data_IF_887300302499
#
_entry.id   IF_887300302499
#
_cell.length_a   1.000
_cell.length_b   1.000
_cell.length_c   1.000
_cell.angle_alpha   90.00
_cell.angle_beta   90.00
_cell.angle_gamma   90.00
#
_symmetry.space_group_name_H-M   'P 1'
#
loop_
_entity.id
_entity.type
_entity.pdbx_description
1 polymer ?
#
# COMPACT_ATOMS: atom_id res chain seq x y z
N UNK A 1 -19.51 1.58 -10.99
CA UNK A 1 -18.51 2.36 -11.63
C UNK A 1 -17.13 2.08 -11.31
N UNK A 2 -16.60 2.33 -12.69
CA UNK A 2 -14.86 2.00 -12.97
C UNK A 2 -14.59 3.14 -11.50
N UNK A 3 -13.95 2.65 -10.79
CA UNK A 3 -13.00 3.85 -9.70
C UNK A 3 -11.62 3.96 -10.77
N UNK A 4 -11.84 5.56 -10.60
CA UNK A 4 -10.02 6.17 -11.17
C UNK A 4 -9.00 5.26 -10.51
N UNK A 5 -8.23 5.73 -11.22
CA UNK A 5 -6.89 5.02 -11.16
C UNK A 5 -5.91 5.74 -9.75
N UNK A 6 -6.65 7.21 -9.88
CA UNK A 6 -6.07 8.48 -8.48
C UNK A 6 -6.69 7.57 -7.36
N UNK A 7 -7.90 7.56 -7.54
CA UNK A 7 -8.41 6.81 -6.19
C UNK A 7 -8.31 5.68 -5.40
N UNK A 8 -7.88 5.28 -6.55
CA UNK A 8 -7.36 3.73 -6.01
C UNK A 8 -5.61 3.96 -5.69
N UNK A 9 -5.28 4.79 -6.62
CA UNK A 9 -3.45 5.00 -5.59
C UNK A 9 -3.34 5.76 -4.19
N UNK A 10 -4.16 6.74 -4.14
CA UNK A 10 -4.35 7.72 -3.12
C UNK A 10 -4.97 6.66 -1.61
N UNK A 11 -5.88 5.72 -2.24
CA UNK A 11 -6.25 4.50 -1.14
C UNK A 11 -5.06 3.47 -0.89
N UNK A 12 -4.63 3.01 -2.04
CA UNK A 12 -3.04 2.14 -1.86
C UNK A 12 -2.08 2.93 -0.76
N UNK A 13 -1.67 4.25 -0.87
CA UNK A 13 -0.74 5.35 -0.34
C UNK A 13 -1.47 5.12 1.41
N UNK A 14 -2.81 5.27 2.10
CA UNK A 14 -3.00 5.45 2.99
C UNK A 14 -3.72 4.06 3.52
N UNK A 15 -4.22 3.03 2.90
CA UNK A 15 -4.33 1.64 3.34
C UNK A 15 -2.97 0.74 3.57
N UNK A 16 -1.64 1.11 2.71
CA UNK A 16 -1.00 -0.22 3.04
C UNK A 16 0.09 0.04 4.27
N UNK A 17 0.25 1.19 4.78
CA UNK A 17 1.07 2.07 6.04
C UNK A 17 -0.01 1.56 7.19
N UNK A 18 -1.49 1.86 7.09
CA UNK A 18 -2.08 1.32 8.02
C UNK A 18 -2.30 -0.15 8.13
N UNK A 19 -2.35 -1.18 7.55
CA UNK A 19 -2.39 -2.35 7.83
C UNK A 19 -0.94 -2.88 8.18
N UNK A 20 0.37 -2.40 7.52
CA UNK A 20 1.67 -2.81 8.16
C UNK A 20 1.81 -2.48 9.76
N UNK A 21 1.14 -1.12 9.86
CA UNK A 21 1.13 -0.83 11.47
C UNK A 21 -0.25 -1.53 12.27
N UNK A 22 -0.80 -2.50 12.02
CA UNK A 22 -1.55 -2.91 12.44
C UNK A 22 -2.14 -4.38 11.87
N UNK A 23 -0.66 -5.22 12.46
CA UNK A 23 -1.17 -6.51 11.44
C UNK A 23 -2.30 -7.41 12.18
N UNK A 24 -2.55 -8.30 11.24
CA UNK A 24 -4.04 -9.09 11.16
C UNK A 24 -5.11 -8.43 11.60
N UNK A 25 -4.99 -6.80 11.15
CA UNK A 25 -6.32 -6.13 11.28
C UNK A 25 -7.52 -6.71 10.70
N UNK A 26 -8.74 -7.17 10.96
CA UNK A 26 -9.80 -7.50 10.39
C UNK A 26 -10.57 -6.35 9.31
N UNK A 27 -10.71 -7.67 8.48
CA UNK A 27 -11.65 -7.54 6.69
C UNK A 27 -12.57 -5.96 6.69
N UNK A 28 -13.58 -6.87 8.00
CA UNK A 28 -14.51 -5.90 8.38
C UNK A 28 -14.16 -4.00 8.76
N UNK A 29 -12.52 -3.95 9.84
CA UNK A 29 -12.56 -2.68 9.82
C UNK A 29 -11.96 -2.27 9.00
N UNK A 30 -10.59 -2.68 8.07
CA UNK A 30 -10.42 -2.10 7.33
C UNK A 30 -11.81 -1.42 5.75
N UNK A 31 -12.21 -2.36 5.42
CA UNK A 31 -13.64 -2.27 4.81
C UNK A 31 -14.48 -0.98 5.11
N UNK A 32 -14.94 -0.80 6.46
CA UNK A 32 -15.39 0.35 7.22
C UNK A 32 -14.26 1.42 7.62
N UNK A 33 -13.09 1.48 7.80
CA UNK A 33 -11.99 2.62 7.71
C UNK A 33 -11.85 3.27 6.25
N UNK A 34 -11.89 2.26 5.02
CA UNK A 34 -11.57 2.89 4.00
C UNK A 34 -12.48 3.05 2.70
N UNK A 35 -13.95 2.81 2.99
CA UNK A 35 -14.98 2.59 2.74
C UNK A 35 -14.92 1.56 1.16
N UNK A 36 -14.21 0.62 1.31
CA UNK A 36 -14.25 -0.20 0.05
C UNK A 36 -14.94 -1.60 0.60
N UNK A 37 -15.38 -1.89 -0.72
CA UNK A 37 -15.31 -3.82 -1.21
C UNK A 37 -14.77 -4.57 -0.62
N UNK A 38 -15.01 -5.94 -0.13
CA UNK A 38 -14.11 -6.91 -0.09
C UNK A 38 -13.14 -7.41 -1.25
N UNK A 39 -13.87 -7.20 -2.66
CA UNK A 39 -13.82 -7.34 -3.85
C UNK A 39 -12.43 -6.26 -4.24
N UNK A 40 -12.72 -5.09 -4.11
CA UNK A 40 -12.01 -4.31 -4.10
C UNK A 40 -10.32 -4.33 -3.15
N UNK A 41 -10.08 -4.46 -2.10
CA UNK A 41 -9.59 -5.14 -0.97
C UNK A 41 -8.75 -6.42 -1.63
N UNK A 42 -9.49 -7.18 -1.79
CA UNK A 42 -8.58 -8.32 -2.34
C UNK A 42 -7.80 -7.75 -3.72
N UNK A 43 -8.41 -7.34 -4.64
CA UNK A 43 -7.64 -6.67 -6.05
C UNK A 43 -6.28 -5.67 -5.74
N UNK A 44 -6.92 -4.95 -4.20
CA UNK A 44 -5.51 -4.31 -3.84
C UNK A 44 -3.85 -5.14 -3.48
N UNK A 45 -4.90 -5.92 -2.64
CA UNK A 45 -4.03 -7.04 -2.13
C UNK A 45 -3.10 -8.12 -3.04
N UNK A 46 -3.50 -8.40 -4.58
CA UNK A 46 -2.90 -8.94 -5.47
C UNK A 46 -2.37 -8.24 -6.14
N UNK A 47 -2.54 -7.14 -6.07
CA UNK A 47 -1.71 -6.27 -6.83
C UNK A 47 -0.66 -5.81 -6.18
N UNK A 48 -0.54 -5.38 -4.78
CA UNK A 48 0.93 -5.42 -3.82
C UNK A 48 1.66 -7.03 -4.11
N UNK A 49 1.01 -8.16 -4.20
CA UNK A 49 1.71 -9.18 -4.22
C UNK A 49 2.88 -9.44 -5.34
N UNK A 50 2.44 -8.50 -6.58
CA UNK A 50 3.90 -8.02 -7.76
C UNK A 50 4.33 -7.29 -7.30
N UNK A 51 4.32 -6.32 -6.20
CA UNK A 51 5.50 -5.31 -6.06
C UNK A 51 6.77 -5.37 -5.45
N UNK A 52 7.87 -5.49 -5.91
CA UNK A 52 8.71 -5.69 -5.65
C UNK A 52 10.10 -5.11 -6.66
N UNK A 53 11.30 -6.30 -6.09
CA UNK A 53 11.84 -5.88 -6.87
C UNK A 53 12.12 -7.00 -8.23
N UNK A 54 12.98 -6.30 -9.17
CA UNK A 54 12.31 -7.21 -10.33
C UNK A 54 13.47 -8.40 -10.30
N UNK A 55 13.03 -9.61 -10.71
CA UNK A 55 13.79 -10.67 -10.39
C UNK A 55 12.94 -11.71 -9.78
N UNK A 56 12.33 -11.38 -9.10
CA UNK A 56 10.70 -11.37 -8.19
C UNK A 56 11.67 -13.23 -7.13
N UNK A 57 12.54 -12.93 -6.49
CA UNK A 57 13.18 -14.12 -5.84
C UNK A 57 12.58 -14.34 -4.14
N UNK A 58 12.50 -15.06 -3.48
CA UNK A 58 12.68 -15.00 -2.33
C UNK A 58 12.90 -14.08 -1.27
N UNK A 59 11.45 -12.90 -1.00
CA UNK A 59 11.75 -12.02 -0.34
C UNK A 59 12.09 -10.38 -1.11
N UNK A 60 11.74 -10.64 -2.46
CA UNK A 60 11.80 -9.46 -3.24
C UNK A 60 10.69 -8.55 -3.25
N UNK A 61 9.28 -9.51 -3.00
CA UNK A 61 8.26 -9.03 -3.29
C UNK A 61 7.28 -8.56 -1.49
N UNK A 62 6.43 -7.60 -1.73
CA UNK A 62 5.62 -7.65 -0.76
C UNK A 62 4.84 -8.53 -0.47
N UNK A 63 4.41 -9.08 0.74
CA UNK A 63 3.84 -10.45 0.83
C UNK A 63 2.48 -9.18 1.88
N UNK A 64 1.40 -9.64 0.47
CA UNK A 64 0.08 -9.62 0.87
C UNK A 64 -0.96 -10.86 1.07
N UNK A 65 -2.00 -11.03 2.33
CA UNK A 65 -2.45 -11.99 1.95
C UNK A 65 -3.66 -11.69 3.04
N UNK A 66 -5.02 -12.42 3.23
CA UNK A 66 -5.86 -12.89 4.08
C UNK A 66 -6.41 -14.33 4.79
N UNK A 67 -5.79 -14.10 5.46
CA UNK A 67 -6.13 -15.27 6.19
C UNK A 67 -7.55 -15.63 7.41
N UNK A 68 -8.25 -16.13 6.90
CA UNK A 68 -9.79 -16.35 7.15
C UNK A 68 -10.16 -14.66 7.15
N UNK A 69 -10.59 -14.05 8.00
CA UNK A 69 -11.35 -12.90 8.24
C UNK A 69 -10.40 -11.66 8.55
N UNK A 70 -8.47 -11.64 8.40
CA UNK A 70 -7.77 -10.64 8.82
C UNK A 70 -6.78 -10.59 7.85
N UNK A 71 -6.18 -9.46 7.70
CA UNK A 71 -4.69 -9.34 6.71
C UNK A 71 -3.91 -8.88 7.11
N UNK A 72 -2.64 -8.83 6.41
CA UNK A 72 -1.21 -9.03 6.70
C UNK A 72 -0.58 -8.08 5.77
N UNK A 73 0.30 -7.62 5.86
CA UNK A 73 1.34 -7.06 4.50
C UNK A 73 2.49 -7.12 5.21
N UNK A 74 3.44 -7.57 4.43
CA UNK A 74 4.69 -7.51 5.16
C UNK A 74 5.57 -7.16 3.75
N UNK A 75 6.37 -5.94 4.18
CA UNK A 75 7.32 -5.38 2.84
C UNK A 75 8.38 -6.32 2.57
N UNK A 76 8.63 -6.50 1.57
CA UNK A 76 10.14 -6.55 0.82
C UNK A 76 11.55 -6.25 1.90
N UNK A 77 12.16 -7.38 1.95
CA UNK A 77 13.41 -7.15 3.23
C UNK A 77 14.56 -5.89 2.07
N UNK A 78 13.83 -5.80 0.86
CA UNK A 78 14.56 -4.70 0.48
C UNK A 78 14.26 -2.91 0.66
N UNK A 79 12.95 -2.86 1.43
CA UNK A 79 12.34 -1.96 1.71
C UNK A 79 12.79 -1.87 3.18
N UNK A 80 13.74 -2.55 3.79
CA UNK A 80 13.86 -2.19 5.35
C UNK A 80 15.38 -1.44 5.46
N UNK A 81 16.23 -1.07 3.89
CA UNK A 81 17.28 -0.59 3.91
C UNK A 81 16.84 1.12 3.37
N UNK A 82 17.85 1.67 3.84
CA UNK A 82 17.78 3.16 3.73
C UNK A 82 17.68 3.33 1.91
N UNK A 83 16.91 4.14 1.66
CA UNK A 83 16.57 4.37 0.45
C UNK A 83 17.71 5.26 -0.03
N UNK A 84 18.37 4.97 -1.36
CA UNK A 84 19.25 5.81 -1.96
C UNK A 84 18.64 6.92 -2.66
N UNK A 85 18.07 7.77 -2.47
CA UNK A 85 17.81 9.09 -3.21
C UNK A 85 19.11 9.71 -3.67
N UNK A 86 19.02 10.39 -4.70
CA UNK A 86 19.62 11.53 -5.23
C UNK A 86 18.70 12.74 -4.57
N UNK A 87 19.51 14.08 -4.46
CA UNK A 87 18.81 15.36 -3.96
C UNK A 87 17.28 15.52 -5.09
N UNK A 88 17.53 15.06 -6.18
CA UNK A 88 16.46 15.81 -7.01
C UNK A 88 15.55 14.59 -6.69
N UNK A 89 15.86 13.29 -6.55
CA UNK A 89 14.67 12.31 -6.29
C UNK A 89 13.75 12.31 -4.77
N UNK A 90 14.82 13.12 -3.81
CA UNK A 90 14.24 13.49 -2.63
C UNK A 90 13.10 14.04 -2.48
N UNK A 91 13.38 15.23 -3.33
CA UNK A 91 12.76 16.51 -3.62
C UNK A 91 11.27 16.35 -4.35
N UNK A 92 11.46 15.27 -5.25
CA UNK A 92 10.43 15.09 -5.87
C UNK A 92 9.43 14.33 -5.16
N UNK A 93 10.06 13.48 -4.19
CA UNK A 93 9.18 12.50 -3.55
C UNK A 93 8.49 13.24 -2.11
N UNK A 94 9.15 14.42 -1.91
CA UNK A 94 8.68 15.09 -0.46
C UNK A 94 7.74 15.98 -1.43
N UNK A 95 7.53 16.77 -2.07
CA UNK A 95 6.71 17.37 -2.90
C UNK A 95 5.41 16.73 -3.40
N UNK A 96 5.92 15.38 -4.11
CA UNK A 96 4.50 14.78 -3.71
C UNK A 96 3.94 13.81 -2.96
N UNK A 97 4.10 13.92 -1.63
CA UNK A 97 3.78 13.09 -0.51
C UNK A 97 3.06 14.15 0.27
N UNK A 98 3.50 15.95 -0.13
CA UNK A 98 3.04 17.06 0.45
C UNK A 98 1.94 17.15 0.03
N UNK A 99 1.86 17.61 -1.69
CA UNK A 99 0.61 17.32 -2.65
C UNK A 99 -0.04 16.84 -1.57
N UNK A 100 0.00 15.27 -1.78
CA UNK A 100 -1.07 14.13 -1.74
C UNK A 100 -1.78 14.38 -0.12
N UNK A 101 -1.05 14.67 1.01
CA UNK A 101 -0.96 15.38 2.31
C UNK A 101 -2.17 16.22 2.39
N UNK A 102 -2.03 17.18 1.55
CA UNK A 102 -2.65 18.35 0.90
C UNK A 102 -4.07 18.06 0.65
N UNK A 103 -4.17 17.41 -0.43
CA UNK A 103 -5.32 16.62 -1.21
C UNK A 103 -6.27 15.71 -0.62
N UNK A 104 -5.64 15.57 0.42
CA UNK A 104 -6.60 14.34 1.41
C UNK A 104 -7.90 15.14 2.44
N UNK A 105 -7.03 16.42 2.39
CA UNK A 105 -8.17 17.31 3.91
C UNK A 105 -9.29 17.74 2.53
N UNK A 106 -10.33 16.66 2.11
CA UNK A 106 -11.71 17.07 1.61
C UNK A 106 -12.46 16.04 2.00
#
# INVERSE_FOLDING_TARGET
MAESLEERFRRLLTMVPYIVKHPGVSVRDIRSRFGITRSQLVADLNLLFVCGLPGYGPGDLIEAFVDGSRVWIRLADYFARPLRLTAAEGLLLYSGARALSSSGAG
#
